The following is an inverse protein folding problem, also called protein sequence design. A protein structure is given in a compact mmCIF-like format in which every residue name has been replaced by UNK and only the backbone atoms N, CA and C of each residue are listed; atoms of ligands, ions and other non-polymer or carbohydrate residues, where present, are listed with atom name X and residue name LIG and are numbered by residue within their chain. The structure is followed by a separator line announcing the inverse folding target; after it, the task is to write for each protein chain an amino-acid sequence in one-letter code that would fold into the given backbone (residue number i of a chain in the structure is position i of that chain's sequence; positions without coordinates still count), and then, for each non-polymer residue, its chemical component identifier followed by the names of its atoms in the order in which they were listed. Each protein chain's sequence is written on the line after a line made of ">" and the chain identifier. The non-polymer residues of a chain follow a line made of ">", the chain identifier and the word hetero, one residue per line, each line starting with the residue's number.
data_IF_923517264386
#
_entry.id   IF_923517264386
#
_cell.length_a   1.000
_cell.length_b   1.000
_cell.length_c   1.000
_cell.angle_alpha   90.00
_cell.angle_beta   90.00
_cell.angle_gamma   90.00
#
_symmetry.space_group_name_H-M   'P 1'
#
loop_
_entity.id
_entity.type
_entity.pdbx_description
1 polymer ?
#
# COMPACT_ATOMS: atom_id res chain seq x y z
N UNK A 1 -13.37 -13.92 -4.92
CA UNK A 1 -12.19 -12.39 -3.81
C UNK A 1 -11.48 -12.29 -4.86
N UNK A 2 -11.79 -11.15 -5.70
CA UNK A 2 -10.64 -10.93 -6.81
C UNK A 2 -9.57 -10.15 -6.50
N UNK A 3 -8.75 -11.00 -6.50
CA UNK A 3 -7.08 -11.03 -6.43
C UNK A 3 -6.19 -10.50 -7.69
N UNK A 4 -6.93 -9.65 -8.40
CA UNK A 4 -6.73 -9.49 -9.96
C UNK A 4 -7.30 -8.55 -10.72
N UNK A 5 -6.72 -6.88 -9.86
CA UNK A 5 -6.96 -5.84 -10.70
C UNK A 5 -5.12 -5.60 -11.45
N UNK A 6 -5.44 -6.51 -12.59
CA UNK A 6 -4.30 -6.90 -13.29
C UNK A 6 -3.48 -5.22 -13.75
N UNK A 7 -4.40 -4.04 -13.75
CA UNK A 7 -3.30 -2.73 -14.57
C UNK A 7 -2.93 -2.09 -12.77
N UNK A 8 -3.42 -2.69 -11.85
CA UNK A 8 -2.81 -1.69 -10.16
C UNK A 8 -1.37 -2.79 -10.14
N UNK A 9 -0.43 -3.03 -10.49
CA UNK A 9 0.63 -3.67 -9.94
C UNK A 9 0.93 -1.92 -8.79
N UNK A 10 1.08 -2.58 -7.28
CA UNK A 10 1.64 -1.58 -6.85
C UNK A 10 2.86 -2.00 -6.01
N UNK A 11 3.68 -1.76 -6.20
CA UNK A 11 5.24 -1.93 -5.97
C UNK A 11 5.51 -1.24 -4.44
N UNK A 12 4.53 -0.80 -3.68
CA UNK A 12 4.89 -0.34 -2.36
C UNK A 12 5.42 -0.75 -1.53
N UNK A 13 4.90 -2.00 -1.56
CA UNK A 13 5.18 -3.21 -0.56
C UNK A 13 6.85 -3.78 -0.96
N UNK A 14 7.30 -3.40 -1.84
CA UNK A 14 8.78 -4.08 -2.24
C UNK A 14 9.71 -3.12 -2.00
N UNK A 15 9.35 -1.84 -2.31
CA UNK A 15 9.77 -0.19 -2.09
C UNK A 15 9.80 -0.07 -0.52
N UNK A 16 8.71 -0.55 0.38
CA UNK A 16 9.33 -0.24 1.75
C UNK A 16 9.68 -1.29 2.14
N UNK A 17 9.68 -2.25 1.93
CA UNK A 17 10.99 -3.48 2.72
C UNK A 17 12.13 -3.07 1.95
N UNK A 18 12.36 -2.15 0.73
CA UNK A 18 13.57 -2.28 0.32
C UNK A 18 13.89 -1.38 1.03
N UNK A 19 13.50 -0.22 1.32
CA UNK A 19 13.71 1.03 2.52
C UNK A 19 13.88 0.72 3.77
N UNK A 20 13.33 -1.23 3.89
CA UNK A 20 14.09 -1.43 5.72
C UNK A 20 12.28 -0.98 6.41
N UNK A 21 11.82 -0.59 6.16
CA UNK A 21 10.43 0.21 6.34
C UNK A 21 9.21 -0.76 7.07
N UNK A 22 8.60 -0.55 8.32
CA UNK A 22 7.22 -1.44 8.62
C UNK A 22 6.08 -0.64 7.88
N UNK A 23 4.82 -0.78 7.93
CA UNK A 23 3.93 -0.34 7.25
C UNK A 23 3.24 0.60 8.07
N UNK A 24 3.65 0.70 9.54
CA UNK A 24 3.58 1.41 10.64
C UNK A 24 4.19 2.63 10.24
N UNK A 25 5.75 2.58 10.16
CA UNK A 25 6.63 3.44 9.99
C UNK A 25 6.35 4.48 8.79
N UNK A 26 5.87 3.96 7.21
CA UNK A 26 5.40 4.36 6.40
C UNK A 26 4.25 4.91 6.12
N UNK A 27 3.48 4.59 7.39
CA UNK A 27 1.99 5.29 7.51
C UNK A 27 2.74 6.87 8.26
N UNK A 28 3.14 6.66 9.25
CA UNK A 28 3.69 8.00 10.14
C UNK A 28 4.70 8.90 9.07
N UNK A 29 5.33 8.02 8.26
CA UNK A 29 6.15 8.98 7.43
C UNK A 29 5.10 9.97 6.55
N UNK A 30 4.05 9.30 5.81
CA UNK A 30 3.05 9.70 4.97
C UNK A 30 2.00 10.61 5.14
N UNK A 31 2.06 10.80 7.27
CA UNK A 31 0.75 11.15 7.85
C UNK A 31 -0.41 10.47 7.15
N UNK A 32 -0.63 8.89 6.86
CA UNK A 32 -1.60 8.51 6.56
C UNK A 32 -2.12 7.34 7.54
N UNK A 33 -3.13 6.76 7.62
CA UNK A 33 -3.53 5.47 8.44
C UNK A 33 -2.19 4.18 8.13
N UNK A 34 -1.86 3.34 9.16
CA UNK A 34 -1.77 1.86 8.71
C UNK A 34 -2.63 1.70 7.73
N UNK A 35 -4.07 1.07 7.93
CA UNK A 35 -4.76 0.73 7.69
C UNK A 35 -5.15 1.31 6.26
N UNK A 36 -4.77 2.32 5.38
CA UNK A 36 -4.38 3.06 4.02
C UNK A 36 -3.15 2.58 3.76
N UNK A 37 -1.83 1.72 4.31
CA UNK A 37 -0.75 1.59 3.68
C UNK A 37 -1.33 0.14 3.64
N UNK A 38 -2.17 -0.45 4.30
CA UNK A 38 -2.55 -2.19 3.81
C UNK A 38 -3.82 -2.16 3.15
N UNK A 39 -4.31 -1.26 2.66
CA UNK A 39 -5.29 -1.52 1.58
C UNK A 39 -4.42 -1.26 0.12
N UNK A 40 -3.58 -0.20 0.00
CA UNK A 40 -2.74 0.49 -0.79
C UNK A 40 -2.34 -1.12 -1.20
N UNK A 41 -1.19 -1.33 -0.47
CA UNK A 41 -0.21 -2.95 -0.99
C UNK A 41 -1.37 -3.95 -1.11
N UNK A 42 -2.24 -4.02 -0.72
CA UNK A 42 -3.49 -5.13 -1.14
C UNK A 42 -4.42 -4.75 -2.35
N UNK A 43 -4.27 -3.64 -2.69
CA UNK A 43 -4.83 -3.36 -3.87
C UNK A 43 -6.59 -2.77 -3.86
N UNK A 44 -7.20 -2.84 -2.60
CA UNK A 44 -8.28 -2.85 -1.85
C UNK A 44 -8.48 -1.48 -2.16
N UNK A 45 -7.83 -0.40 -2.11
CA UNK A 45 -7.55 0.99 -2.26
C UNK A 45 -7.41 1.64 -4.08
N UNK A 46 -8.68 1.75 -4.41
CA UNK A 46 -8.71 2.54 -5.92
C UNK A 46 -8.95 3.76 -5.20
N UNK A 47 -8.14 5.02 -5.46
CA UNK A 47 -8.82 6.25 -5.24
C UNK A 47 -9.67 6.55 -6.75
N UNK A 48 -11.23 6.74 -6.27
CA UNK A 48 -11.91 6.60 -7.54
C UNK A 48 -11.20 8.77 -7.37
N UNK A 49 -11.21 8.93 -8.52
CA UNK A 49 -11.08 10.31 -9.42
C UNK A 49 -13.13 10.39 -9.34
#
# INVERSE_FOLDING_TARGET
>A
MGKDHKKLQNNLEELRKSAGLTQQELSESAEVSRKSINAIENGIYVPST
#
